data_IF_075118447691
#
_entry.id   IF_075118447691
#
_cell.length_a   1.000
_cell.length_b   1.000
_cell.length_c   1.000
_cell.angle_alpha   90.00
_cell.angle_beta   90.00
_cell.angle_gamma   90.00
#
_symmetry.space_group_name_H-M   'P 1'
#
loop_
_entity.id
_entity.type
_entity.pdbx_description
1 polymer ?
#
# COMPACT_ATOMS: atom_id res chain seq x y z
N UNK A 1 13.05 -15.10 15.80
CA UNK A 1 12.40 -16.23 14.33
C UNK A 1 11.61 -16.92 14.77
N UNK A 2 11.61 -18.02 15.57
CA UNK A 2 11.00 -19.03 16.33
C UNK A 2 9.61 -18.29 16.72
N UNK A 3 9.67 -17.46 17.39
CA UNK A 3 8.30 -16.81 17.86
C UNK A 3 7.71 -16.01 17.58
N UNK A 4 7.94 -15.56 16.09
CA UNK A 4 7.86 -14.81 14.73
C UNK A 4 6.61 -15.96 13.64
N UNK A 5 7.43 -16.78 13.63
CA UNK A 5 6.95 -17.78 13.11
C UNK A 5 5.85 -18.46 13.43
N UNK A 6 5.76 -18.56 14.93
CA UNK A 6 4.52 -19.05 15.86
C UNK A 6 3.86 -18.08 15.63
N UNK A 7 3.84 -16.64 15.79
CA UNK A 7 2.90 -15.27 15.80
C UNK A 7 2.06 -15.39 14.35
N UNK A 8 2.65 -15.54 13.40
CA UNK A 8 2.23 -15.54 12.14
C UNK A 8 1.65 -17.01 11.71
N UNK A 9 2.04 -17.95 11.88
CA UNK A 9 1.37 -19.47 11.88
C UNK A 9 0.15 -19.36 12.58
N UNK A 10 0.16 -18.87 13.98
CA UNK A 10 -1.26 -18.49 15.27
C UNK A 10 -2.11 -17.68 13.89
N UNK A 11 -2.01 -16.46 13.68
CA UNK A 11 -3.14 -15.28 12.69
C UNK A 11 -3.41 -15.87 11.91
N UNK A 12 -2.83 -17.00 11.36
CA UNK A 12 -3.24 -18.15 10.10
C UNK A 12 -4.32 -18.76 10.57
N UNK A 13 -4.00 -19.63 11.07
CA UNK A 13 -4.48 -20.51 11.62
C UNK A 13 -6.12 -20.31 12.31
N UNK A 14 -6.17 -19.07 12.92
CA UNK A 14 -7.48 -18.54 13.73
C UNK A 14 -8.62 -17.94 12.10
N UNK A 15 -7.48 -17.55 11.11
CA UNK A 15 -8.40 -17.11 9.96
C UNK A 15 -9.03 -18.33 9.18
N UNK A 16 -8.53 -18.91 8.68
CA UNK A 16 -8.83 -20.01 8.35
C UNK A 16 -9.59 -21.13 8.95
N UNK A 17 -9.90 -20.82 10.72
CA UNK A 17 -11.21 -21.64 11.45
C UNK A 17 -12.13 -20.58 11.55
N UNK A 18 -11.80 -18.97 11.26
CA UNK A 18 -12.93 -18.22 11.08
C UNK A 18 -14.07 -18.37 9.87
N UNK A 19 -13.15 -18.41 8.65
CA UNK A 19 -13.62 -18.59 7.17
C UNK A 19 -14.08 -20.42 7.14
N UNK A 20 -13.54 -21.18 8.41
CA UNK A 20 -14.28 -22.79 7.71
C UNK A 20 -15.85 -22.80 9.16
N UNK A 21 -15.80 -22.09 9.86
CA UNK A 21 -17.24 -22.32 10.79
C UNK A 21 -17.92 -21.05 10.09
N UNK A 22 -17.78 -20.29 9.34
CA UNK A 22 -18.49 -19.43 8.42
C UNK A 22 -19.25 -20.10 7.38
N UNK A 23 -18.02 -20.72 6.45
CA UNK A 23 -18.97 -22.17 5.50
C UNK A 23 -19.84 -22.98 5.94
N UNK A 24 -19.49 -23.37 7.14
CA UNK A 24 -20.28 -24.67 6.99
C UNK A 24 -21.56 -23.96 8.37
N UNK A 25 -21.76 -22.80 9.12
CA UNK A 25 -22.72 -22.41 9.38
C UNK A 25 -23.59 -21.34 8.40
N UNK A 26 -23.07 -21.38 7.07
CA UNK A 26 -23.63 -20.56 6.32
C UNK A 26 -24.94 -21.11 5.60
N UNK A 27 -25.92 -20.88 5.44
CA UNK A 27 -27.56 -21.68 5.21
C UNK A 27 -27.33 -21.13 3.66
N UNK A 28 -26.67 -21.92 2.63
CA UNK A 28 -26.90 -21.60 1.42
C UNK A 28 -27.81 -22.67 1.02
N UNK A 29 -29.59 -22.05 0.86
CA UNK A 29 -30.20 -22.63 -0.32
C UNK A 29 -29.65 -23.59 -0.95
N UNK A 30 -29.95 -24.48 -1.86
CA UNK A 30 -30.19 -25.84 -2.71
C UNK A 30 -30.27 -24.99 -4.56
N UNK A 31 -30.37 -23.61 -4.47
CA UNK A 31 -30.25 -22.76 -5.35
C UNK A 31 -29.13 -21.59 -5.45
N UNK A 32 -28.69 -21.58 -5.89
CA UNK A 32 -27.73 -20.24 -6.47
C UNK A 32 -28.46 -19.01 -6.73
N UNK A 33 -29.23 -18.40 -6.26
CA UNK A 33 -29.81 -17.31 -6.88
C UNK A 33 -29.39 -16.15 -7.66
N UNK A 34 -29.61 -16.00 -8.90
CA UNK A 34 -28.69 -15.41 -9.17
C UNK A 34 -28.89 -13.87 -8.88
N UNK A 35 -29.81 -13.31 -8.29
CA UNK A 35 -29.70 -11.91 -7.86
C UNK A 35 -28.48 -11.90 -7.02
N UNK A 36 -28.81 -12.94 -5.88
CA UNK A 36 -27.69 -12.63 -5.13
C UNK A 36 -26.11 -12.58 -5.12
N UNK A 37 -26.02 -13.24 -6.35
CA UNK A 37 -24.57 -13.45 -7.26
C UNK A 37 -24.58 -12.53 -8.09
N UNK A 38 -25.01 -11.09 -8.41
CA UNK A 38 -24.81 -10.45 -9.39
C UNK A 38 -24.18 -9.39 -8.20
N UNK A 39 -23.11 -8.15 -8.93
CA UNK A 39 -22.53 -7.33 -8.56
C UNK A 39 -24.15 -6.10 -7.91
N UNK A 40 -23.83 -5.58 -6.99
CA UNK A 40 -25.13 -4.35 -6.59
C UNK A 40 -24.82 -3.18 -7.08
N UNK A 41 -25.52 -2.69 -8.12
CA UNK A 41 -25.56 -1.29 -8.61
C UNK A 41 -27.06 -0.80 -8.49
N UNK A 42 -27.12 -0.82 -6.94
CA UNK A 42 -28.40 0.06 -6.67
C UNK A 42 -29.95 -0.56 -7.16
N UNK A 43 -29.23 -2.27 -7.27
CA UNK A 43 -30.60 -2.72 -7.53
C UNK A 43 -31.06 -2.46 -9.15
N UNK A 44 -30.21 -2.08 -9.87
CA UNK A 44 -30.18 -2.33 -11.59
C UNK A 44 -29.05 -3.36 -12.01
N UNK A 45 -29.20 -3.60 -13.36
CA UNK A 45 -27.91 -4.65 -14.03
C UNK A 45 -26.77 -3.59 -13.92
N UNK A 46 -25.61 -4.19 -14.01
CA UNK A 46 -24.84 -3.01 -14.06
C UNK A 46 -24.27 -2.55 -15.81
N UNK A 47 -24.40 -1.08 -15.83
CA UNK A 47 -24.13 -0.54 -17.69
C UNK A 47 -22.93 -0.67 -18.12
N UNK A 48 -22.11 -1.22 -17.50
CA UNK A 48 -20.35 -1.47 -18.03
C UNK A 48 -20.27 -2.17 -17.21
N UNK A 49 -18.93 -3.10 -17.76
CA UNK A 49 -18.19 -3.56 -16.75
C UNK A 49 -17.46 -2.97 -15.50
N UNK A 50 -17.24 -3.26 -14.48
CA UNK A 50 -16.55 -2.81 -13.43
C UNK A 50 -14.96 -2.70 -13.78
N UNK A 51 -14.42 -3.27 -14.70
CA UNK A 51 -13.27 -3.47 -15.17
C UNK A 51 -12.93 -2.08 -16.09
N UNK A 52 -13.25 -1.04 -15.99
CA UNK A 52 -13.24 0.33 -16.68
C UNK A 52 -12.00 0.76 -16.42
N UNK A 53 -11.45 1.80 -17.31
CA UNK A 53 -10.00 1.96 -17.02
C UNK A 53 -9.91 3.06 -15.90
N UNK A 54 -9.12 3.32 -14.75
CA UNK A 54 -9.52 4.04 -13.67
C UNK A 54 -8.54 5.94 -14.08
N UNK A 55 -8.68 6.57 -13.52
CA UNK A 55 -8.16 8.14 -13.69
C UNK A 55 -7.14 7.72 -13.87
N UNK A 56 -6.28 8.53 -14.92
CA UNK A 56 -4.87 8.08 -14.86
C UNK A 56 -3.93 9.02 -14.06
N UNK A 57 -4.92 10.22 -13.05
CA UNK A 57 -4.11 11.03 -12.15
C UNK A 57 -3.83 10.24 -10.96
N UNK A 58 -4.72 8.74 -10.76
CA UNK A 58 -4.58 8.07 -9.83
C UNK A 58 -3.23 6.97 -10.04
N UNK A 59 -3.07 6.66 -11.42
CA UNK A 59 -1.82 6.26 -11.94
C UNK A 59 -0.26 6.85 -11.52
N UNK A 60 -0.30 8.41 -11.67
CA UNK A 60 0.53 9.16 -11.18
C UNK A 60 1.19 9.12 -9.62
N UNK A 61 -0.10 9.21 -9.07
CA UNK A 61 0.03 9.09 -7.36
C UNK A 61 1.01 7.91 -7.02
N UNK A 62 0.33 6.59 -8.04
CA UNK A 62 0.96 4.99 -8.04
C UNK A 62 2.61 5.65 -8.33
N UNK A 63 3.05 5.68 -9.19
CA UNK A 63 4.23 6.10 -9.36
C UNK A 63 5.23 6.57 -8.04
N UNK A 64 4.80 8.21 -8.28
CA UNK A 64 5.68 9.13 -6.94
C UNK A 64 5.08 7.90 -5.88
N UNK A 65 4.17 7.03 -5.35
CA UNK A 65 4.83 6.10 -3.96
C UNK A 65 5.72 5.58 -4.22
N UNK A 66 6.02 4.82 -5.28
CA UNK A 66 6.95 3.27 -5.75
C UNK A 66 8.40 4.45 -5.58
N UNK A 67 8.75 5.78 -6.38
CA UNK A 67 9.96 6.26 -6.12
C UNK A 67 10.45 6.89 -4.80
N UNK A 68 9.23 7.42 -4.15
CA UNK A 68 9.30 7.94 -2.82
C UNK A 68 9.70 6.85 -1.66
N UNK A 69 9.00 5.65 -2.24
CA UNK A 69 9.36 4.39 -0.88
C UNK A 69 10.97 3.82 -1.32
N UNK A 70 11.21 3.88 -2.60
CA UNK A 70 13.17 3.87 -2.76
C UNK A 70 13.96 4.46 -2.74
N UNK A 71 13.24 6.02 -2.06
CA UNK A 71 13.82 6.88 -1.65
C UNK A 71 14.29 7.30 0.01
N UNK A 72 13.25 6.30 0.31
CA UNK A 72 13.22 6.05 2.10
C UNK A 72 14.10 4.51 2.33
N UNK A 73 14.46 3.55 1.72
CA UNK A 73 15.13 2.83 1.53
C UNK A 73 16.58 3.31 1.46
N UNK A 74 16.81 4.75 0.71
CA UNK A 74 18.36 4.86 0.36
C UNK A 74 18.58 5.81 2.04
N UNK A 75 17.40 5.99 2.82
CA UNK A 75 17.86 6.94 4.40
C UNK A 75 18.20 6.11 4.75
N UNK A 76 17.68 4.41 5.23
CA UNK A 76 18.28 3.50 6.10
C UNK A 76 19.64 3.35 6.47
N UNK A 77 20.60 3.35 5.33
CA UNK A 77 21.76 2.82 5.88
C UNK A 77 22.34 4.18 6.76
N UNK A 78 21.58 5.42 7.02
CA UNK A 78 21.93 6.26 8.24
C UNK A 78 21.66 6.22 9.91
N UNK A 79 20.79 5.30 10.03
CA UNK A 79 20.57 4.95 10.98
C UNK A 79 21.74 3.23 11.55
N UNK A 80 22.30 2.83 10.34
CA UNK A 80 23.59 2.07 10.46
C UNK A 80 24.77 2.38 11.51
N UNK A 81 25.00 3.63 9.97
CA UNK A 81 26.22 4.79 10.56
C UNK A 81 26.02 5.15 11.71
N UNK A 82 24.74 5.66 12.40
CA UNK A 82 24.23 6.39 13.55
C UNK A 82 24.94 5.32 14.17
N UNK A 83 24.50 4.29 14.85
CA UNK A 83 24.46 3.38 15.36
C UNK A 83 25.80 2.82 15.73
N UNK A 84 26.79 2.32 14.71
CA UNK A 84 28.10 1.69 14.33
C UNK A 84 29.23 3.32 14.84
N UNK A 85 28.59 4.44 15.14
CA UNK A 85 29.78 5.31 15.68
C UNK A 85 30.13 6.16 14.89
N UNK A 86 30.54 5.56 13.30
CA UNK A 86 31.12 5.81 12.57
C UNK A 86 31.00 7.79 11.83
N UNK A 87 30.66 8.04 12.87
CA UNK A 87 30.07 9.73 12.52
C UNK A 87 31.10 10.16 11.90
N UNK A 88 31.35 10.81 10.81
CA UNK A 88 32.31 11.59 10.34
C UNK A 88 31.55 13.16 9.45
N UNK A 89 32.49 13.93 9.49
CA UNK A 89 31.74 15.39 9.28
C UNK A 89 31.62 15.41 7.53
N UNK A 90 32.19 14.65 6.81
CA UNK A 90 32.08 14.60 5.25
C UNK A 90 30.52 13.60 5.44
N UNK A 91 30.11 12.84 6.00
CA UNK A 91 28.77 11.65 6.34
C UNK A 91 28.15 12.72 6.41
N UNK A 92 27.85 13.71 7.65
CA UNK A 92 26.74 14.49 8.24
C UNK A 92 26.40 15.25 7.18
N UNK A 93 27.57 16.26 6.09
CA UNK A 93 27.38 16.63 5.49
C UNK A 93 26.54 15.94 4.01
N UNK A 94 27.04 14.90 3.40
CA UNK A 94 25.95 14.34 2.34
C UNK A 94 25.07 13.79 2.71
N UNK A 95 24.43 13.68 4.09
CA UNK A 95 23.27 13.41 4.54
C UNK A 95 22.54 14.47 4.50
N UNK A 96 22.68 15.77 5.23
CA UNK A 96 22.01 17.02 4.66
C UNK A 96 21.55 16.76 3.34
N UNK A 97 22.83 17.10 2.44
CA UNK A 97 22.89 17.34 0.93
C UNK A 97 21.78 16.32 0.19
N UNK A 98 22.04 15.37 0.87
CA UNK A 98 20.79 14.12 0.09
C UNK A 98 19.21 14.46 0.65
N UNK A 99 18.98 14.92 2.11
CA UNK A 99 17.79 15.01 2.57
C UNK A 99 17.46 16.56 1.59
N UNK A 100 18.28 17.75 1.44
CA UNK A 100 18.00 18.66 0.46
C UNK A 100 17.32 18.94 -0.75
N UNK A 101 18.16 17.45 -1.72
CA UNK A 101 17.78 17.40 -3.14
C UNK A 101 16.33 16.43 -2.89
N UNK A 102 15.96 15.46 -1.79
CA UNK A 102 14.61 14.75 -1.71
C UNK A 102 13.56 15.99 -1.38
N UNK A 103 13.55 17.15 -0.73
CA UNK A 103 13.00 18.10 -0.39
C UNK A 103 12.68 19.29 -1.38
N UNK A 104 13.96 19.36 -2.53
CA UNK A 104 13.79 19.92 -3.75
C UNK A 104 12.27 19.32 -4.59
N UNK A 105 12.68 17.79 -4.71
CA UNK A 105 11.93 16.87 -5.20
C UNK A 105 10.30 16.79 -4.97
N UNK A 106 10.21 16.84 -3.98
CA UNK A 106 8.62 16.65 -3.36
C UNK A 106 7.94 18.58 -3.85
N UNK A 107 8.90 19.42 -3.61
CA UNK A 107 8.63 20.55 -3.93
C UNK A 107 8.31 20.93 -5.33
N UNK A 108 9.28 20.56 -6.52
CA UNK A 108 8.79 20.30 -7.46
C UNK A 108 7.60 19.40 -7.85
N UNK A 109 7.24 18.49 -7.22
CA UNK A 109 5.59 17.41 -7.55
C UNK A 109 4.99 18.46 -6.90
N UNK A 110 4.47 19.03 -6.26
CA UNK A 110 3.77 19.56 -5.44
C UNK A 110 4.04 20.97 -6.75
N UNK A 111 4.28 21.38 -7.29
CA UNK A 111 4.33 22.49 -8.61
C UNK A 111 4.02 21.85 -9.53
N UNK A 112 4.25 20.92 -10.11
CA UNK A 112 3.50 19.94 -11.33
C UNK A 112 2.05 20.16 -10.98
N UNK A 113 1.55 20.02 -9.77
CA UNK A 113 -0.28 19.75 -9.51
C UNK A 113 -0.33 18.11 -9.23
N UNK A 114 0.61 17.19 -8.94
CA UNK A 114 0.67 15.47 -9.43
C UNK A 114 -0.45 15.34 -8.30
N UNK A 115 -0.09 15.74 -6.85
CA UNK A 115 -0.59 15.54 -5.44
C UNK A 115 -1.97 16.74 -5.23
N UNK A 116 -2.36 18.10 -6.00
CA UNK A 116 -3.64 18.09 -6.11
C UNK A 116 -4.66 17.21 -6.63
N UNK A 117 -5.71 17.38 -5.84
CA UNK A 117 -7.02 16.42 -5.85
C UNK A 117 -7.79 17.83 -6.68
N UNK A 118 -7.90 18.28 -7.56
CA UNK A 118 -8.95 19.09 -8.31
C UNK A 118 -10.72 18.08 -8.07
N UNK A 119 -11.76 18.34 -7.47
CA UNK A 119 -12.69 17.58 -7.18
C UNK A 119 -13.53 18.09 -8.62
#
# INVERSE_FOLDING_TARGET
MKAVVSFVGFGLLVSLVVVGISYVLSYRGLGIDREMSSPFECGFDPMSCSRMGFSIRFFGLMILFIVFDFETVLVMPVIVWLMMGLVSGLGVFSFFLFMFVLFLGVLYELKEGVLEWVL
#
